data_IF_349155401911
#
_entry.id   IF_349155401911
#
_cell.length_a   1.000
_cell.length_b   1.000
_cell.length_c   1.000
_cell.angle_alpha   90.00
_cell.angle_beta   90.00
_cell.angle_gamma   90.00
#
_symmetry.space_group_name_H-M   'P 1'
#
loop_
_entity.id
_entity.type
_entity.pdbx_description
1 polymer ?
#
# COMPACT_ATOMS: atom_id res chain seq x y z
N UNK A 1 18.74 30.02 -0.84
CA UNK A 1 18.78 29.17 0.21
C UNK A 1 18.19 27.63 -0.89
N UNK A 2 18.65 26.52 -1.42
CA UNK A 2 18.41 25.42 -2.35
C UNK A 2 16.86 25.32 -2.12
N UNK A 3 16.25 25.52 -3.46
CA UNK A 3 14.58 24.74 -3.58
C UNK A 3 14.57 23.89 -3.44
N UNK A 4 13.61 23.29 -2.15
CA UNK A 4 12.94 22.34 -1.96
C UNK A 4 12.32 21.54 -2.78
N UNK A 5 11.82 22.13 -3.94
CA UNK A 5 11.39 21.10 -5.10
C UNK A 5 12.26 20.62 -5.56
N UNK A 6 13.53 21.37 -6.24
CA UNK A 6 14.51 20.68 -6.76
C UNK A 6 15.17 19.49 -6.07
N UNK A 7 15.39 19.98 -4.64
CA UNK A 7 15.62 18.42 -3.67
C UNK A 7 15.18 17.85 -3.99
N UNK A 8 13.86 17.78 -3.77
CA UNK A 8 12.65 16.31 -3.66
C UNK A 8 12.46 15.95 -5.52
N UNK A 9 12.38 17.00 -5.99
CA UNK A 9 12.66 16.17 -7.45
C UNK A 9 14.29 15.45 -7.43
N UNK A 10 15.08 15.74 -7.40
CA UNK A 10 16.13 14.99 -7.32
C UNK A 10 16.42 14.01 -6.40
N UNK A 11 15.43 14.08 -5.32
CA UNK A 11 15.21 13.16 -4.72
C UNK A 11 14.42 11.23 -5.21
N UNK A 12 13.63 12.07 -5.57
CA UNK A 12 12.41 11.28 -6.63
C UNK A 12 13.09 10.36 -7.74
N UNK A 13 13.92 11.34 -8.33
CA UNK A 13 14.56 11.40 -9.61
C UNK A 13 15.46 9.91 -9.34
N UNK A 14 16.24 10.51 -8.31
CA UNK A 14 17.57 9.83 -7.45
C UNK A 14 17.20 8.42 -7.34
N UNK A 15 16.32 8.40 -6.28
CA UNK A 15 15.50 6.90 -6.09
C UNK A 15 15.07 6.07 -7.29
N UNK A 16 14.01 6.81 -8.28
CA UNK A 16 13.93 5.85 -9.83
C UNK A 16 14.96 5.58 -10.22
N UNK A 17 15.79 6.51 -10.58
CA UNK A 17 17.11 6.28 -11.23
C UNK A 17 17.91 5.35 -10.70
N UNK A 18 18.49 5.37 -9.72
CA UNK A 18 19.33 4.41 -8.70
C UNK A 18 18.23 2.85 -8.83
N UNK A 19 16.98 2.34 -8.94
CA UNK A 19 16.66 1.79 -8.99
C UNK A 19 16.55 0.98 -10.65
N UNK A 20 16.10 1.52 -11.44
CA UNK A 20 16.39 1.65 -12.80
C UNK A 20 17.49 1.52 -13.32
N UNK A 21 19.08 1.91 -12.91
CA UNK A 21 20.11 1.49 -13.01
C UNK A 21 20.43 -0.29 -12.30
N UNK A 22 19.59 -0.48 -11.15
CA UNK A 22 19.87 -1.79 -10.45
C UNK A 22 19.43 -2.83 -11.63
N UNK A 23 18.21 -2.22 -11.62
CA UNK A 23 17.52 -3.26 -12.70
C UNK A 23 17.72 -3.48 -13.54
N UNK A 24 18.73 -2.55 -14.82
CA UNK A 24 19.42 -2.05 -15.64
C UNK A 24 20.74 -3.55 -15.36
N UNK A 25 21.52 -3.10 -14.74
CA UNK A 25 22.24 -3.71 -14.06
C UNK A 25 22.46 -5.33 -13.76
N UNK A 26 21.49 -5.50 -13.05
CA UNK A 26 20.86 -7.17 -13.11
C UNK A 26 20.71 -7.59 -14.23
N UNK A 27 20.07 -6.80 -15.27
CA UNK A 27 19.95 -7.05 -16.82
C UNK A 27 21.04 -7.50 -17.31
N UNK A 28 22.14 -6.60 -17.69
CA UNK A 28 23.78 -6.64 -18.11
C UNK A 28 24.30 -7.82 -17.53
N UNK A 29 23.95 -8.30 -16.04
CA UNK A 29 24.84 -9.51 -15.85
C UNK A 29 24.72 -10.75 -16.16
N UNK A 30 22.96 -10.53 -16.55
CA UNK A 30 22.57 -11.86 -17.27
C UNK A 30 22.03 -12.06 -19.11
N UNK A 31 22.62 -12.56 -19.70
CA UNK A 31 22.70 -12.38 -21.21
C UNK A 31 21.11 -12.95 -21.77
N UNK A 32 20.82 -12.53 -22.63
CA UNK A 32 19.75 -12.67 -24.02
C UNK A 32 18.37 -13.24 -23.84
N UNK A 33 17.87 -13.35 -24.80
CA UNK A 33 16.71 -12.41 -25.00
C UNK A 33 15.31 -13.01 -24.41
N UNK A 34 14.99 -14.18 -23.80
CA UNK A 34 14.09 -15.07 -23.22
C UNK A 34 13.57 -13.94 -22.02
N UNK A 35 14.45 -13.40 -21.00
CA UNK A 35 14.28 -12.49 -20.56
C UNK A 35 13.21 -11.25 -20.95
N UNK A 36 13.46 -10.23 -22.45
CA UNK A 36 12.79 -9.37 -22.46
C UNK A 36 11.48 -9.00 -21.79
N UNK A 37 10.47 -10.56 -21.59
CA UNK A 37 9.41 -10.31 -21.71
C UNK A 37 9.04 -10.39 -20.15
N UNK A 38 9.94 -11.45 -19.64
CA UNK A 38 10.47 -11.43 -18.13
C UNK A 38 10.77 -10.17 -17.40
N UNK A 39 11.22 -9.11 -17.76
CA UNK A 39 12.03 -7.63 -17.61
C UNK A 39 11.01 -6.83 -17.92
N UNK A 40 10.43 -6.71 -19.11
CA UNK A 40 9.08 -5.97 -19.14
C UNK A 40 7.83 -6.21 -18.18
N UNK A 41 7.61 -7.46 -17.72
CA UNK A 41 6.57 -8.27 -16.51
C UNK A 41 7.74 -7.37 -15.27
N UNK A 42 8.95 -7.27 -14.95
CA UNK A 42 9.30 -7.25 -13.94
C UNK A 42 8.86 -5.21 -13.54
N UNK A 43 10.03 -4.55 -14.95
CA UNK A 43 9.64 -3.75 -15.41
C UNK A 43 7.89 -3.02 -14.74
N UNK A 44 6.89 -3.77 -15.30
CA UNK A 44 5.62 -3.25 -14.93
C UNK A 44 5.17 -3.44 -13.92
N UNK A 45 5.70 -4.85 -12.96
CA UNK A 45 5.79 -5.26 -11.57
C UNK A 45 6.25 -3.87 -10.71
N UNK A 46 7.51 -3.55 -11.39
CA UNK A 46 8.65 -2.65 -10.45
C UNK A 46 7.68 -1.39 -10.74
N UNK A 47 6.77 -0.60 -11.64
CA UNK A 47 6.53 0.27 -11.79
C UNK A 47 4.79 0.45 -10.60
N UNK A 48 4.38 -1.19 -10.58
CA UNK A 48 3.64 -1.48 -9.45
C UNK A 48 3.55 -1.08 -8.39
N UNK A 49 4.85 -1.32 -8.18
CA UNK A 49 5.74 -1.08 -6.82
C UNK A 49 6.27 0.01 -6.49
N UNK A 50 6.60 0.86 -7.39
CA UNK A 50 6.86 2.62 -7.19
C UNK A 50 5.56 3.10 -6.95
N UNK A 51 4.38 2.66 -7.13
CA UNK A 51 2.98 4.05 -7.06
C UNK A 51 2.33 3.96 -5.63
N UNK A 52 2.74 3.04 -4.99
CA UNK A 52 2.41 3.22 -3.15
C UNK A 52 3.67 4.39 -2.56
N UNK A 53 4.61 3.87 -3.41
CA UNK A 53 5.15 5.55 -2.35
C UNK A 53 5.12 6.47 -3.01
N UNK A 54 4.78 6.62 -4.29
CA UNK A 54 3.98 7.75 -4.77
C UNK A 54 2.93 8.02 -4.40
N UNK A 55 2.03 7.45 -4.24
CA UNK A 55 1.03 7.90 -3.94
C UNK A 55 0.97 8.33 -2.18
N UNK A 56 1.54 7.88 -1.49
CA UNK A 56 1.77 8.94 -0.21
C UNK A 56 2.55 9.92 -0.02
N UNK A 57 3.51 9.90 -1.03
CA UNK A 57 3.99 10.63 -1.13
C UNK A 57 3.87 12.07 -2.36
N UNK A 58 2.30 11.45 -3.12
CA UNK A 58 1.70 12.39 -3.65
C UNK A 58 0.98 13.06 -2.85
N UNK A 59 0.32 12.80 -1.86
CA UNK A 59 -0.65 13.33 -0.94
C UNK A 59 0.24 14.44 0.02
N UNK A 60 1.54 14.35 0.31
CA UNK A 60 1.92 15.24 0.51
C UNK A 60 2.26 16.34 -0.63
N UNK A 61 2.36 15.79 -1.55
CA UNK A 61 3.07 16.89 -2.61
C UNK A 61 2.10 17.42 -3.19
N UNK A 62 0.60 16.87 -3.68
CA UNK A 62 -0.95 17.48 -3.88
C UNK A 62 -1.44 18.06 -2.98
N UNK A 63 -1.21 18.06 -1.30
CA UNK A 63 -1.32 18.61 -0.39
C UNK A 63 -0.89 20.66 -0.40
N UNK A 64 1.01 20.44 -0.49
CA UNK A 64 1.78 21.32 -0.90
C UNK A 64 1.53 21.89 -2.33
N UNK A 65 0.88 21.29 -3.18
CA UNK A 65 0.47 22.10 -4.69
C UNK A 65 -0.44 22.80 -4.38
N UNK A 66 -1.36 22.17 -3.61
CA UNK A 66 -3.02 22.82 -3.31
C UNK A 66 -2.48 24.29 -2.67
N UNK A 67 -1.66 24.04 -1.06
CA UNK A 67 -1.31 25.30 -0.41
C UNK A 67 -0.52 26.34 -1.06
N UNK A 68 0.25 25.65 -2.46
CA UNK A 68 0.96 27.00 -3.02
C UNK A 68 0.70 27.19 -4.23
N UNK A 69 -0.29 26.72 -5.01
CA UNK A 69 -0.87 26.89 -6.31
C UNK A 69 -2.36 26.66 -6.56
N UNK A 70 -3.10 26.93 -5.70
CA UNK A 70 -4.56 26.63 -5.99
C UNK A 70 -4.97 26.12 -7.70
N UNK A 71 -4.96 26.65 -8.31
CA UNK A 71 -5.80 26.45 -9.91
C UNK A 71 -4.48 25.43 -10.41
N UNK A 72 -3.60 25.15 -10.64
CA UNK A 72 -2.70 24.24 -11.27
C UNK A 72 -3.32 22.48 -11.18
N UNK A 73 -3.51 22.21 -10.25
CA UNK A 73 -4.55 20.93 -10.00
C UNK A 73 -6.07 20.60 -11.37
N UNK A 74 -6.52 22.19 -11.36
CA UNK A 74 -7.53 21.78 -12.19
C UNK A 74 -7.09 22.40 -13.51
N UNK A 75 -6.01 22.11 -13.74
CA UNK A 75 -5.97 22.45 -15.29
C UNK A 75 -5.06 21.62 -16.06
N UNK A 76 -4.23 20.29 -15.37
CA UNK A 76 -3.55 19.67 -15.73
C UNK A 76 -3.87 17.58 -15.90
N UNK A 77 -4.51 17.58 -15.07
CA UNK A 77 -4.98 15.93 -14.66
C UNK A 77 -3.81 15.39 -14.09
N UNK A 78 -4.15 14.39 -13.35
CA UNK A 78 -3.02 13.72 -12.53
C UNK A 78 -2.64 12.06 -13.67
N UNK A 79 -1.10 12.11 -13.48
CA UNK A 79 -0.56 11.40 -14.19
C UNK A 79 -0.62 10.14 -14.25
N UNK A 80 -1.10 9.18 -15.94
CA UNK A 80 -1.57 8.39 -15.73
C UNK A 80 -0.75 6.93 -15.62
N UNK A 81 0.47 7.25 -15.02
CA UNK A 81 1.59 6.18 -14.51
C UNK A 81 1.13 5.51 -13.54
N UNK A 82 0.21 5.70 -12.29
CA UNK A 82 -0.48 5.28 -11.43
C UNK A 82 -1.15 3.94 -11.67
N UNK A 83 -1.99 3.73 -12.54
CA UNK A 83 -2.75 2.82 -13.07
C UNK A 83 -2.11 1.79 -12.67
N UNK A 84 -1.00 1.11 -13.06
CA UNK A 84 -0.74 -0.15 -12.88
C UNK A 84 -0.95 -1.07 -11.78
N UNK A 85 -0.24 -0.09 -10.57
CA UNK A 85 -0.01 -0.49 -8.86
C UNK A 85 -1.23 -0.77 -8.35
N UNK A 86 -3.18 -0.59 -9.46
CA UNK A 86 -3.66 -0.52 -8.81
C UNK A 86 -4.16 -1.79 -8.88
N UNK A 87 -3.70 -2.65 -10.35
CA UNK A 87 -4.28 -3.88 -11.17
C UNK A 87 -4.42 -5.09 -10.05
N UNK A 88 -3.30 -5.16 -8.96
CA UNK A 88 -3.07 -6.32 -8.48
C UNK A 88 -4.17 -5.95 -7.12
N UNK A 89 -4.21 -4.73 -6.73
CA UNK A 89 -4.69 -4.50 -5.54
C UNK A 89 -6.55 -4.78 -5.67
N UNK A 90 -6.87 -4.02 -7.02
CA UNK A 90 -8.24 -4.29 -7.14
C UNK A 90 -8.75 -5.94 -8.02
N UNK A 91 -7.71 -7.21 -8.11
CA UNK A 91 -7.99 -7.98 -8.61
C UNK A 91 -8.19 -8.49 -7.19
N UNK A 92 -7.29 -8.29 -5.96
CA UNK A 92 -7.58 -8.78 -4.85
C UNK A 92 -8.80 -9.07 -4.07
N UNK A 93 -9.23 -7.34 -3.98
CA UNK A 93 -10.54 -6.55 -3.70
C UNK A 93 -11.61 -7.64 -4.56
N UNK A 94 -11.47 -8.05 -5.62
CA UNK A 94 -12.61 -8.34 -6.58
C UNK A 94 -12.32 -10.01 -5.84
N UNK A 95 -11.75 -10.54 -5.80
CA UNK A 95 -11.81 -12.11 -5.16
C UNK A 95 -12.34 -12.39 -3.82
N UNK A 96 -12.60 -11.52 -3.46
CA UNK A 96 -13.32 -11.24 -1.95
C UNK A 96 -14.87 -11.46 -2.48
N UNK A 97 -15.35 -12.72 -1.31
CA UNK A 97 -16.67 -12.88 -1.41
C UNK A 97 -18.00 -11.78 -0.93
N UNK A 98 -18.38 -11.00 -1.71
CA UNK A 98 -19.36 -10.03 -0.89
C UNK A 98 -20.15 -10.77 0.11
N UNK A 99 -20.48 -10.44 1.02
CA UNK A 99 -21.61 -10.66 2.54
C UNK A 99 -21.94 -9.76 2.87
N UNK A 100 -23.27 -9.72 3.50
CA UNK A 100 -23.24 -8.73 4.13
C UNK A 100 -23.18 -9.24 6.18
N UNK A 101 -22.98 -7.95 6.56
CA UNK A 101 -22.54 -8.48 8.10
C UNK A 101 -24.08 -7.99 8.87
N UNK A 102 -24.17 -9.23 9.95
CA UNK A 102 -25.35 -9.55 10.59
C UNK A 102 -25.26 -8.17 11.74
N UNK A 103 -23.96 -8.31 12.09
CA UNK A 103 -23.46 -6.84 13.04
C UNK A 103 -22.29 -5.93 12.98
N UNK A 104 -22.01 -5.26 13.87
CA UNK A 104 -20.87 -5.00 13.82
C UNK A 104 -19.74 -5.77 13.99
N UNK A 105 -20.12 -6.13 14.67
CA UNK A 105 -18.56 -7.98 15.36
C UNK A 105 -18.80 -8.72 14.35
N UNK A 106 -19.79 -8.83 13.57
CA UNK A 106 -19.32 -10.01 12.24
C UNK A 106 -19.10 -9.71 10.61
N UNK A 107 -18.36 -7.97 11.18
CA UNK A 107 -17.31 -7.68 10.17
C UNK A 107 -16.47 -7.95 9.82
N UNK A 108 -15.82 -8.34 11.56
CA UNK A 108 -14.36 -8.55 11.39
C UNK A 108 -14.36 -10.09 11.86
N UNK A 109 -14.95 -10.93 12.04
CA UNK A 109 -15.09 -12.18 11.24
C UNK A 109 -15.32 -12.52 10.19
N UNK A 110 -16.41 -11.99 9.39
CA UNK A 110 -16.31 -12.40 7.94
C UNK A 110 -14.46 -11.31 6.99
N UNK A 111 -14.01 -10.07 7.52
CA UNK A 111 -13.02 -9.96 7.25
C UNK A 111 -11.99 -10.92 7.20
N UNK A 112 -11.70 -11.27 8.51
CA UNK A 112 -11.10 -12.95 8.21
C UNK A 112 -11.13 -13.97 7.89
N UNK A 113 -12.66 -13.99 7.72
CA UNK A 113 -12.66 -15.41 6.49
C UNK A 113 -12.77 -14.80 5.23
N UNK A 114 -11.97 -13.91 4.77
CA UNK A 114 -11.16 -13.10 3.43
C UNK A 114 -12.96 -12.86 2.71
N UNK A 115 -13.83 -12.45 3.83
CA UNK A 115 -15.16 -11.94 2.68
C UNK A 115 -14.99 -10.45 2.58
N UNK A 116 -15.90 -10.01 1.85
CA UNK A 116 -15.94 -8.58 1.64
C UNK A 116 -17.20 -8.08 2.15
N UNK A 117 -17.64 -6.91 3.32
CA UNK A 117 -18.69 -6.04 3.52
C UNK A 117 -18.96 -5.03 4.10
N UNK A 118 -19.25 -4.75 4.27
CA UNK A 118 -19.56 -3.00 5.24
C UNK A 118 -20.82 -3.73 5.99
N UNK A 119 -20.89 -2.91 6.92
CA UNK A 119 -21.62 -2.64 8.09
C UNK A 119 -22.95 -2.15 8.13
N UNK A 120 -23.38 -1.15 7.26
CA UNK A 120 -24.21 -0.43 6.94
C UNK A 120 -25.21 -1.16 5.77
N UNK A 121 -24.56 -2.38 5.20
CA UNK A 121 -24.82 -2.60 3.64
C UNK A 121 -26.16 -3.57 3.90
N UNK A 122 -27.69 -3.15 3.45
CA UNK A 122 -28.72 -4.06 4.13
C UNK A 122 -28.99 -5.00 3.08
N UNK A 123 -28.15 -5.18 2.39
CA UNK A 123 -28.63 -6.57 0.78
C UNK A 123 -26.74 -6.29 0.61
N UNK A 124 -26.73 -7.79 -0.24
CA UNK A 124 -25.77 -8.18 -0.95
C UNK A 124 -25.85 -7.21 -1.94
N UNK A 125 -26.50 -7.16 -3.03
CA UNK A 125 -26.37 -6.00 -3.97
C UNK A 125 -25.34 -4.73 -3.22
N UNK A 126 -26.34 -3.90 -2.42
CA UNK A 126 -24.91 -2.99 -1.82
C UNK A 126 -23.71 -3.90 -1.59
N UNK A 127 -23.03 -4.41 -0.81
CA UNK A 127 -22.26 -4.93 -0.64
C UNK A 127 -21.53 -5.47 -2.03
N UNK A 128 -22.00 -5.70 -2.74
CA UNK A 128 -21.02 -5.62 -4.27
C UNK A 128 -21.29 -4.39 -4.88
N UNK A 129 -22.10 -3.63 -4.85
CA UNK A 129 -22.04 -2.22 -5.81
C UNK A 129 -20.70 -1.42 -4.96
N UNK A 130 -20.43 -1.58 -3.40
CA UNK A 130 -19.62 -0.65 -2.90
C UNK A 130 -18.06 -1.44 -3.36
N UNK A 131 -18.22 -2.37 -3.00
CA UNK A 131 -17.31 -3.19 -3.72
C UNK A 131 -16.67 -3.08 -5.04
N UNK A 132 -17.64 -3.03 -6.15
CA UNK A 132 -17.63 -1.98 -7.55
C UNK A 132 -17.05 -1.04 -7.35
N UNK A 133 -17.71 0.25 -6.75
CA UNK A 133 -17.08 1.45 -6.70
C UNK A 133 -15.56 1.59 -6.14
N UNK A 134 -15.01 1.00 -5.04
CA UNK A 134 -14.16 0.81 -4.80
C UNK A 134 -12.91 0.08 -5.26
N UNK A 135 -13.44 -1.13 -5.99
CA UNK A 135 -12.43 -1.61 -6.88
C UNK A 135 -12.05 -0.40 -8.50
N UNK A 136 -13.14 0.09 -8.58
CA UNK A 136 -13.01 1.26 -9.56
C UNK A 136 -11.74 2.63 -9.84
N UNK A 137 -12.10 3.09 -8.26
CA UNK A 137 -11.59 4.15 -7.21
C UNK A 137 -10.00 3.47 -7.85
N UNK A 138 -9.54 2.06 -6.67
CA UNK A 138 -8.26 1.76 -6.96
C UNK A 138 -8.04 1.57 -8.53
N UNK A 139 -8.71 1.29 -9.14
CA UNK A 139 -8.05 0.78 -10.93
C UNK A 139 -7.40 2.47 -11.39
N UNK A 140 -9.01 2.90 -10.98
CA UNK A 140 -8.85 4.85 -11.44
C UNK A 140 -7.18 6.07 -10.44
N UNK A 141 -7.10 5.23 -9.84
CA UNK A 141 -6.07 5.94 -8.90
C UNK A 141 -6.77 6.73 -8.18
N UNK A 142 -8.32 6.60 -7.52
CA UNK A 142 -8.68 8.23 -6.84
C UNK A 142 -8.36 8.21 -5.51
N UNK A 143 -8.79 9.71 -5.17
CA UNK A 143 -8.30 9.57 -3.52
C UNK A 143 -9.33 9.21 -2.89
N UNK A 144 -8.96 8.69 -1.84
CA UNK A 144 -9.95 7.96 -0.68
C UNK A 144 -10.97 8.68 -0.46
N UNK A 145 -10.69 10.31 -0.14
CA UNK A 145 -12.13 11.16 0.38
C UNK A 145 -13.00 11.71 -0.97
N UNK A 146 -12.53 11.25 -2.21
CA UNK A 146 -13.38 11.46 -3.17
C UNK A 146 -13.95 10.23 -3.06
N UNK A 147 -14.06 9.04 -3.27
CA UNK A 147 -14.62 7.80 -3.66
C UNK A 147 -15.35 8.29 -2.02
N UNK A 148 -14.73 8.67 -0.56
CA UNK A 148 -15.60 8.46 0.04
C UNK A 148 -17.09 8.98 0.47
N UNK A 149 -16.60 10.40 -0.82
CA UNK A 149 -17.93 11.20 -1.09
C UNK A 149 -18.89 10.52 -1.81
N UNK A 150 -18.67 10.00 -3.30
CA UNK A 150 -19.19 8.84 -4.11
C UNK A 150 -20.12 8.31 -2.66
N UNK A 151 -19.60 7.13 -2.26
CA UNK A 151 -19.83 6.40 -1.51
C UNK A 151 -20.98 7.08 -0.53
N UNK A 152 -20.60 8.36 0.36
CA UNK A 152 -21.60 8.95 0.86
C UNK A 152 -23.03 8.89 0.08
N UNK A 153 -22.87 9.75 -1.11
CA UNK A 153 -23.84 10.06 -1.90
C UNK A 153 -24.80 9.33 -2.34
N UNK A 154 -24.05 7.91 -2.78
CA UNK A 154 -24.90 7.02 -3.55
C UNK A 154 -25.44 6.16 -2.88
N UNK A 155 -25.17 5.91 -1.40
CA UNK A 155 -25.56 4.96 -0.06
C UNK A 155 -26.20 5.94 0.98
N UNK A 156 -26.18 6.76 0.95
CA UNK A 156 -26.99 7.73 1.69
C UNK A 156 -26.44 7.52 3.02
N UNK A 157 -24.93 7.02 2.83
CA UNK A 157 -23.97 7.19 4.52
C UNK A 157 -23.65 8.40 4.95
N UNK A 158 -23.41 8.38 6.23
CA UNK A 158 -22.16 9.38 6.35
C UNK A 158 -21.33 9.42 6.18
N UNK A 159 -20.31 10.55 5.74
CA UNK A 159 -19.25 10.90 4.96
C UNK A 159 -17.79 9.78 6.39
N UNK A 160 -18.22 10.46 7.42
CA UNK A 160 -17.34 9.60 8.29
C UNK A 160 -17.35 7.85 8.25
N UNK A 161 -18.29 7.39 7.58
CA UNK A 161 -18.75 5.82 7.73
C UNK A 161 -18.07 5.38 6.34
N UNK A 162 -18.46 6.21 5.28
CA UNK A 162 -18.13 6.27 4.19
C UNK A 162 -16.99 6.44 4.00
N UNK A 163 -15.95 7.24 4.21
CA UNK A 163 -14.04 6.91 4.94
C UNK A 163 -13.69 6.06 4.99
N UNK A 164 -14.29 5.92 6.24
CA UNK A 164 -14.29 4.21 6.95
C UNK A 164 -14.31 3.19 5.97
N UNK A 165 -15.41 2.36 5.48
CA UNK A 165 -15.50 1.96 4.48
C UNK A 165 -14.20 1.55 3.34
N UNK A 166 -13.94 2.99 2.74
CA UNK A 166 -13.63 3.07 2.18
C UNK A 166 -11.46 3.04 1.93
N UNK A 167 -11.13 3.50 3.05
CA UNK A 167 -10.15 3.41 3.69
C UNK A 167 -9.34 2.35 4.25
N UNK A 168 -10.51 1.42 5.04
CA UNK A 168 -9.90 0.43 5.45
C UNK A 168 -9.90 -0.73 4.70
N UNK A 169 -10.96 -0.91 3.12
CA UNK A 169 -11.26 -1.33 2.02
C UNK A 169 -9.79 -1.42 1.37
N UNK A 170 -9.09 -0.14 1.02
CA UNK A 170 -7.94 0.44 -0.11
C UNK A 170 -7.18 -0.24 0.96
N UNK A 171 -6.78 0.23 2.08
CA UNK A 171 -5.83 -0.45 3.13
C UNK A 171 -5.27 -1.99 2.46
N UNK A 172 -6.41 -2.62 2.86
CA UNK A 172 -6.08 -4.24 2.86
C UNK A 172 -5.83 -5.01 1.16
N UNK A 173 -6.61 -4.04 0.91
CA UNK A 173 -6.45 -4.14 -1.11
C UNK A 173 -5.02 -3.99 -1.66
N UNK A 174 -4.60 -2.66 -0.82
CA UNK A 174 -3.33 -2.08 -1.28
C UNK A 174 -2.32 -3.59 -0.72
N UNK A 175 -2.65 -3.89 0.53
CA UNK A 175 -1.02 -5.12 1.68
C UNK A 175 -1.36 -6.28 0.80
N UNK A 176 -2.38 -6.63 0.17
CA UNK A 176 -3.17 -7.85 -0.32
C UNK A 176 -2.17 -8.04 -2.01
N UNK A 177 -2.28 -6.88 -2.41
CA UNK A 177 -1.91 -6.92 -3.72
C UNK A 177 0.40 -6.35 -3.63
N UNK A 178 0.63 -6.18 -2.41
CA UNK A 178 1.71 -6.28 -2.28
C UNK A 178 2.61 -7.50 -1.87
N UNK A 179 1.95 -8.37 -1.30
CA UNK A 179 1.77 -9.86 -1.06
C UNK A 179 1.98 -10.61 -2.35
N UNK A 180 1.12 -10.34 -2.79
CA UNK A 180 0.89 -11.04 -4.35
C UNK A 180 1.67 -10.84 -5.54
N UNK A 181 2.16 -9.47 -5.29
CA UNK A 181 2.97 -9.68 -5.83
C UNK A 181 4.76 -9.59 -5.84
N UNK A 182 5.20 -9.95 -4.34
CA UNK A 182 6.70 -10.34 -3.83
C UNK A 182 5.82 -11.80 -4.05
N UNK A 183 4.79 -12.12 -4.23
CA UNK A 183 5.30 -13.94 -4.43
C UNK A 183 5.74 -14.12 -5.34
N UNK A 184 6.26 -13.64 -6.60
CA UNK A 184 6.96 -13.81 -7.63
C UNK A 184 8.33 -13.68 -6.97
N UNK A 185 9.19 -14.67 -7.52
CA UNK A 185 10.74 -14.81 -7.14
C UNK A 185 11.87 -13.49 -7.68
N UNK A 186 11.08 -13.73 -8.54
CA UNK A 186 12.05 -12.13 -9.33
C UNK A 186 11.71 -10.99 -9.01
N UNK A 187 10.61 -10.19 -8.19
CA UNK A 187 10.39 -9.63 -7.67
C UNK A 187 11.37 -9.48 -6.41
N UNK A 188 11.06 -10.92 -5.46
CA UNK A 188 11.98 -10.57 -4.27
C UNK A 188 13.39 -10.62 -4.20
N UNK A 189 14.09 -10.94 -5.76
CA UNK A 189 15.55 -10.75 -5.42
C UNK A 189 15.86 -9.15 -5.16
N UNK A 190 14.97 -8.11 -6.08
CA UNK A 190 14.82 -6.86 -6.00
C UNK A 190 14.43 -6.16 -4.69
N UNK A 191 13.32 -7.06 -4.63
CA UNK A 191 12.46 -6.17 -3.25
C UNK A 191 12.42 -7.14 -2.19
N UNK A 192 13.05 -7.91 -1.04
CA UNK A 192 13.07 -8.76 -0.52
C UNK A 192 12.80 -8.83 0.93
N UNK A 193 12.57 -7.52 1.29
CA UNK A 193 11.86 -6.40 2.54
C UNK A 193 10.53 -6.07 2.46
N UNK A 194 9.85 -6.25 3.47
CA UNK A 194 8.83 -4.73 3.95
C UNK A 194 9.63 -3.92 5.11
N UNK A 195 9.23 -2.66 5.09
CA UNK A 195 8.95 -1.83 6.51
C UNK A 195 7.64 -1.48 6.32
N UNK A 196 7.48 -1.81 8.01
CA UNK A 196 6.20 -1.32 8.66
C UNK A 196 6.63 0.28 8.53
N UNK A 197 5.41 1.30 8.04
CA UNK A 197 5.56 2.66 8.41
C UNK A 197 4.37 3.02 9.00
N UNK A 198 4.56 3.02 9.79
CA UNK A 198 3.01 3.87 10.75
C UNK A 198 3.12 5.25 9.84
N UNK A 199 1.86 5.93 9.93
CA UNK A 199 1.21 6.95 9.53
C UNK A 199 2.02 8.36 11.15
N UNK A 200 2.68 9.32 10.39
CA UNK A 200 3.05 10.43 11.34
C UNK A 200 2.35 11.58 11.30
N UNK A 201 1.16 11.46 11.79
CA UNK A 201 0.46 12.29 12.03
C UNK A 201 -0.24 12.60 13.60
N UNK A 202 -0.45 13.24 14.08
CA UNK A 202 -0.86 13.07 15.51
C UNK A 202 -2.37 12.46 16.12
N UNK A 203 -3.01 11.71 14.79
CA UNK A 203 -3.83 10.62 14.84
C UNK A 203 -3.01 9.16 15.06
N UNK A 204 -2.22 9.22 14.88
CA UNK A 204 -1.30 7.72 14.82
C UNK A 204 -1.32 7.07 16.26
N UNK A 205 -1.99 6.02 16.22
CA UNK A 205 -2.38 4.52 17.35
C UNK A 205 -1.00 4.29 17.63
N UNK A 206 -0.81 4.81 19.68
CA UNK A 206 0.84 4.02 19.65
C UNK A 206 1.13 3.26 19.63
N UNK A 207 0.14 1.92 19.58
CA UNK A 207 0.38 0.18 19.00
C UNK A 207 0.46 0.28 17.59
N UNK A 208 -0.03 1.21 16.57
CA UNK A 208 0.84 1.26 15.41
C UNK A 208 2.44 1.70 15.37
N UNK A 209 1.88 3.17 15.87
CA UNK A 209 3.78 3.52 15.89
C UNK A 209 4.78 2.90 16.48
N UNK A 210 4.35 2.00 17.53
CA UNK A 210 5.19 0.83 18.03
C UNK A 210 6.07 -0.03 17.33
N UNK A 211 5.22 0.03 16.14
CA UNK A 211 5.54 -0.94 14.92
C UNK A 211 6.82 -0.03 13.79
N UNK A 212 6.72 1.02 13.62
CA UNK A 212 6.94 2.39 12.80
C UNK A 212 8.74 1.60 12.34
N UNK A 213 9.30 1.43 11.90
CA UNK A 213 10.06 0.64 11.09
C UNK A 213 10.86 -0.67 11.62
N UNK A 214 9.81 -1.02 11.67
CA UNK A 214 10.02 -2.99 11.73
C UNK A 214 9.97 -3.05 10.12
N UNK A 215 10.95 -3.83 10.08
CA UNK A 215 11.45 -4.27 9.00
C UNK A 215 11.59 -6.11 8.62
N UNK A 216 11.46 -6.83 7.98
CA UNK A 216 11.29 -8.23 7.79
C UNK A 216 11.05 -8.74 6.84
N UNK A 217 12.10 -9.94 6.11
CA UNK A 217 11.76 -10.40 4.78
C UNK A 217 10.33 -10.59 4.39
N UNK A 218 9.71 -10.31 3.00
CA UNK A 218 8.08 -9.72 2.97
C UNK A 218 7.38 -11.32 2.77
N UNK A 219 7.86 -12.80 3.10
CA UNK A 219 7.27 -13.93 3.59
C UNK A 219 7.88 -13.95 4.97
N UNK A 220 8.31 -13.13 5.78
CA UNK A 220 8.60 -13.80 7.15
C UNK A 220 7.63 -14.01 7.97
N UNK A 221 7.01 -15.02 8.82
CA UNK A 221 6.43 -15.06 9.51
C UNK A 221 5.91 -14.30 10.64
N UNK A 222 6.55 -13.15 11.21
CA UNK A 222 6.64 -12.10 12.25
C UNK A 222 5.64 -11.15 11.76
N UNK A 223 4.79 -10.97 10.12
CA UNK A 223 4.40 -10.17 9.85
C UNK A 223 2.97 -10.24 10.35
N UNK A 224 2.43 -12.18 10.59
CA UNK A 224 1.24 -12.51 11.03
C UNK A 224 1.33 -12.87 12.63
N UNK A 225 2.24 -13.36 12.98
CA UNK A 225 2.30 -13.55 14.71
C UNK A 225 2.41 -12.12 15.41
N UNK A 226 3.01 -11.13 14.86
CA UNK A 226 2.66 -9.85 15.41
C UNK A 226 1.04 -8.94 15.02
N UNK A 227 1.16 -9.56 14.40
CA UNK A 227 -0.59 -8.57 13.50
C UNK A 227 -0.09 -7.46 12.91
N UNK A 228 1.22 -7.33 12.38
CA UNK A 228 1.80 -6.26 11.77
C UNK A 228 1.47 -5.85 9.78
N UNK A 229 0.10 -6.24 9.28
CA UNK A 229 0.22 -6.24 7.87
C UNK A 229 -1.49 -5.32 8.35
N UNK A 230 -0.65 -4.05 7.59
CA UNK A 230 -1.92 -3.07 7.28
C UNK A 230 -3.42 -3.41 6.73
N UNK A 231 -4.67 -3.35 7.28
CA UNK A 231 -4.71 -2.40 7.87
C UNK A 231 -4.46 -3.21 9.62
N UNK A 232 -4.09 -2.43 10.59
CA UNK A 232 -4.22 -2.61 11.83
C UNK A 232 -5.32 -2.48 12.66
N UNK A 233 -6.41 -2.02 12.31
CA UNK A 233 -7.48 -1.36 12.73
C UNK A 233 -8.20 -0.62 12.04
N UNK A 234 -9.94 -0.42 12.18
CA UNK A 234 -10.57 0.49 11.53
C UNK A 234 -9.75 1.90 11.19
N UNK A 235 -10.09 2.72 9.69
CA UNK A 235 -9.06 3.90 9.28
C UNK A 235 -7.69 4.02 9.54
N UNK A 236 -7.15 2.34 9.92
CA UNK A 236 -5.80 2.65 9.31
C UNK A 236 -5.37 3.12 8.31
N UNK A 237 -3.90 3.74 8.44
CA UNK A 237 -3.09 4.87 7.50
C UNK A 237 -1.63 4.23 7.16
N UNK A 238 -1.51 3.25 7.86
CA UNK A 238 -0.19 2.70 8.50
C UNK A 238 0.25 1.73 7.16
N UNK A 239 1.41 1.43 6.08
CA UNK A 239 1.45 0.53 5.13
C UNK A 239 2.75 0.02 5.53
N UNK A 240 3.12 -0.96 4.58
CA UNK A 240 3.94 -1.93 4.17
C UNK A 240 4.48 -1.20 2.91
N UNK A 241 5.70 -0.83 3.60
CA UNK A 241 6.92 -0.28 2.22
C UNK A 241 7.67 -0.88 1.37
N UNK A 242 8.15 -1.40 0.64
CA UNK A 242 9.05 -2.20 -0.12
C UNK A 242 10.67 -1.82 0.22
N UNK A 243 11.53 -2.36 0.45
CA UNK A 243 12.85 -2.36 1.16
C UNK A 243 13.35 -2.99 0.05
N UNK A 244 14.26 -2.44 -1.06
CA UNK A 244 15.23 -2.75 -1.72
C UNK A 244 16.41 -3.79 -0.77
N UNK A 245 17.08 -4.81 -1.70
CA UNK A 245 18.30 -5.39 -1.56
C UNK A 245 19.16 -4.27 -0.98
N UNK A 246 19.60 -3.58 -2.35
CA UNK A 246 20.73 -2.65 -1.99
C UNK A 246 20.42 -1.59 -0.85
N UNK A 247 19.29 -1.39 -0.06
CA UNK A 247 18.86 -0.88 0.67
C UNK A 247 19.04 -1.21 2.00
N UNK A 248 18.62 -2.79 2.17
CA UNK A 248 19.25 -3.48 2.91
C UNK A 248 20.76 -3.60 3.32
N UNK A 249 21.61 -3.61 2.33
CA UNK A 249 22.97 -3.78 2.57
C UNK A 249 23.78 -2.31 2.77
N UNK A 250 22.88 -1.55 2.63
CA UNK A 250 23.65 -0.20 3.10
C UNK A 250 23.07 0.10 4.46
N UNK A 251 22.10 -0.75 5.29
CA UNK A 251 21.65 -0.63 6.32
C UNK A 251 22.31 -1.95 7.24
N UNK A 252 22.99 -2.73 6.79
CA UNK A 252 23.91 -3.76 7.78
C UNK A 252 22.89 -5.06 7.61
N UNK A 253 21.25 -4.78 6.91
CA UNK A 253 20.53 -5.66 7.29
C UNK A 253 20.05 -7.19 6.42
N UNK A 254 21.63 -7.39 5.96
CA UNK A 254 21.56 -8.53 4.67
C UNK A 254 22.79 -9.80 5.17
N UNK A 255 22.70 -10.41 5.58
CA UNK A 255 23.32 -11.63 6.25
C UNK A 255 24.67 -12.14 5.07
N UNK A 256 25.61 -13.05 4.99
CA UNK A 256 26.39 -13.36 4.05
C UNK A 256 26.01 -14.03 3.12
N UNK A 257 24.90 -14.89 3.53
CA UNK A 257 23.87 -16.03 2.55
C UNK A 257 23.16 -14.51 1.59
N UNK A 258 22.98 -13.56 2.04
CA UNK A 258 21.68 -13.09 1.01
C UNK A 258 20.44 -12.79 1.67
N UNK A 259 20.04 -13.82 2.93
CA UNK A 259 19.06 -13.35 3.74
C UNK A 259 18.52 -12.03 4.50
N UNK A 260 17.71 -11.60 4.49
CA UNK A 260 17.31 -10.65 5.28
C UNK A 260 17.40 -10.75 6.61
N UNK A 261 17.90 -9.75 7.20
CA UNK A 261 18.41 -9.68 8.91
C UNK A 261 16.92 -9.24 9.53
N UNK A 262 16.27 -9.74 10.19
CA UNK A 262 14.79 -8.69 10.98
C UNK A 262 15.55 -7.51 11.06
N UNK A 263 14.88 -6.29 11.21
CA UNK A 263 15.09 -5.15 12.07
C UNK A 263 14.52 -5.03 13.17
N UNK A 264 13.84 -4.57 14.51
CA UNK A 264 12.58 -4.53 15.54
C UNK A 264 13.15 -3.43 16.13
N UNK A 265 12.34 -2.19 16.22
CA UNK A 265 12.17 -1.18 16.72
C UNK A 265 12.44 -1.74 18.41
N UNK A 266 12.67 -0.38 19.07
CA UNK A 266 12.54 -0.49 20.74
C UNK A 266 11.56 -0.91 20.83
N UNK A 267 10.55 -0.34 20.75
CA UNK A 267 8.92 -0.37 21.02
C UNK A 267 8.59 -1.44 20.62
N UNK A 268 8.81 -2.60 19.64
CA UNK A 268 8.26 -3.58 18.96
C UNK A 268 7.25 -4.44 19.78
N UNK A 269 7.28 -4.31 21.33
CA UNK A 269 6.66 -5.47 22.45
C UNK A 269 5.59 -4.75 22.73
N UNK A 270 5.26 -3.23 22.65
CA UNK A 270 3.93 -2.48 22.06
C UNK A 270 3.20 -2.74 20.96
N UNK A 271 3.96 -3.15 20.01
CA UNK A 271 3.68 -3.32 19.07
C UNK A 271 2.04 -4.29 18.13
N UNK A 272 1.48 -3.98 17.78
CA UNK A 272 -0.14 -4.67 17.26
C UNK A 272 -1.52 -4.07 16.69
N UNK A 273 -2.17 -4.97 16.38
CA UNK A 273 -3.55 -4.22 15.93
C UNK A 273 -4.32 -3.72 17.48
N UNK A 274 -5.26 -2.44 16.62
CA UNK A 274 -6.24 -2.63 17.35
C UNK A 274 -6.83 -3.57 18.33
N UNK A 275 -7.60 -3.58 19.63
CA UNK A 275 -8.03 -4.23 20.20
C UNK A 275 -9.64 -4.44 19.59
N UNK A 276 -9.59 -5.99 19.43
CA UNK A 276 -10.91 -6.61 18.49
C UNK A 276 -10.68 -6.40 17.32
N UNK A 277 -9.63 -6.09 16.46
CA UNK A 277 -9.00 -6.30 15.07
C UNK A 277 -8.04 -7.47 14.71
N UNK A 278 -8.40 -8.40 14.43
CA UNK A 278 -7.35 -9.62 13.96
C UNK A 278 -7.23 -9.75 12.43
N UNK A 279 -6.23 -10.49 12.38
CA UNK A 279 -5.80 -10.62 11.52
C UNK A 279 -5.58 -12.20 10.93
#
# INVERSE_FOLDING_TARGET
>A
MPDTAEELEALASKYAGDMNKAVRRVIASVGKPRMEKSVKLLESELAEVMGRAHMAGRVSVLRTVASAAPGVLAAKGIPKTAVAVTRMSTRELLRRVPMVAESAMDVTRLIEQGAFTAARASTQSIVQRVQLVIADSLEQGQPTPDTSALLADTEAWSRAYSENVVRTTQSRAYDDGAVTMTSNPAVRVVVPAFRFDATRDSNVRPNHWAAHGFIAAVDSPEWLRRGLIPPLGFQCRCVRSFVTRSKLKRMGLIDKNGRVITHRPRSINAAGPDQGFTQ
#
